data_IF_437449079904
#
_entry.id   IF_437449079904
#
_cell.length_a   1.000
_cell.length_b   1.000
_cell.length_c   1.000
_cell.angle_alpha   90.00
_cell.angle_beta   90.00
_cell.angle_gamma   90.00
#
_symmetry.space_group_name_H-M   'P 1'
#
loop_
_entity.id
_entity.type
_entity.pdbx_description
1 polymer ?
#
# COMPACT_ATOMS: atom_id res chain seq x y z
N UNK A 1 8.79 -0.71 9.54
CA UNK A 1 9.48 -1.26 8.04
C UNK A 1 10.29 -0.02 7.68
N UNK A 2 11.64 -1.16 7.78
CA UNK A 2 12.25 0.13 7.20
C UNK A 2 12.40 0.82 6.13
N UNK A 3 12.38 -0.08 5.11
CA UNK A 3 12.14 0.39 3.29
C UNK A 3 10.81 0.86 2.74
N UNK A 4 9.86 1.25 3.74
CA UNK A 4 8.76 1.89 3.59
C UNK A 4 8.14 3.17 3.80
N UNK A 5 8.36 3.79 2.98
CA UNK A 5 7.79 5.68 3.51
C UNK A 5 6.18 5.18 3.38
N UNK A 6 5.04 5.00 4.75
CA UNK A 6 4.15 4.34 4.73
C UNK A 6 3.32 5.79 4.88
N UNK A 7 3.80 7.03 5.46
CA UNK A 7 3.03 8.13 5.71
C UNK A 7 2.61 8.74 3.89
N UNK A 8 3.89 8.46 3.16
CA UNK A 8 3.09 8.40 1.86
C UNK A 8 2.62 7.85 0.83
N UNK A 9 3.03 6.58 1.53
CA UNK A 9 1.72 5.45 0.72
C UNK A 9 -0.10 5.79 0.65
N UNK A 10 -0.23 6.25 2.40
CA UNK A 10 -1.32 6.91 3.05
C UNK A 10 -1.73 7.96 2.52
N UNK A 11 -0.89 8.93 2.28
CA UNK A 11 -1.21 10.37 2.13
C UNK A 11 -1.38 10.14 0.39
N UNK A 12 -0.60 9.17 -0.25
CA UNK A 12 -0.82 9.24 -1.70
C UNK A 12 -2.68 8.64 -1.94
N UNK A 13 -2.86 7.30 -1.11
CA UNK A 13 -4.09 6.92 -0.98
C UNK A 13 -5.65 7.80 -0.51
N UNK A 14 -5.37 8.83 0.39
CA UNK A 14 -5.74 9.96 0.78
C UNK A 14 -6.00 10.83 -0.31
N UNK A 15 -5.41 10.98 -1.01
CA UNK A 15 -5.21 11.77 -2.17
C UNK A 15 -5.21 13.40 -1.39
N UNK A 16 -6.18 14.62 -2.24
CA UNK A 16 -6.05 15.79 -1.56
C UNK A 16 -6.72 15.74 -0.08
N UNK A 17 -7.63 14.96 0.56
CA UNK A 17 -8.01 15.21 1.97
C UNK A 17 -6.80 14.91 2.94
N UNK A 18 -5.70 14.64 2.34
CA UNK A 18 -4.62 14.66 3.20
C UNK A 18 -4.25 15.67 3.78
N UNK A 19 -4.14 16.77 3.54
CA UNK A 19 -3.76 18.36 3.73
C UNK A 19 -4.72 18.25 4.44
N UNK A 20 -5.99 18.20 4.44
CA UNK A 20 -7.53 18.35 5.29
C UNK A 20 -7.24 17.87 6.55
N UNK A 21 -6.53 16.68 7.16
CA UNK A 21 -6.50 15.89 7.68
C UNK A 21 -5.74 16.65 9.15
N UNK A 22 -6.06 16.26 10.33
CA UNK A 22 -5.53 16.71 11.26
C UNK A 22 -3.91 15.70 11.84
N UNK A 23 -3.06 16.06 12.20
CA UNK A 23 -1.98 15.43 12.99
C UNK A 23 -2.60 14.09 13.74
N UNK A 24 -2.94 13.75 14.29
CA UNK A 24 -4.10 12.63 15.22
C UNK A 24 -4.78 11.61 13.64
N UNK A 25 -5.69 12.50 12.87
CA UNK A 25 -6.32 11.84 11.76
C UNK A 25 -5.29 11.21 11.02
N UNK A 26 -4.09 11.32 10.64
CA UNK A 26 -2.94 11.23 9.87
C UNK A 26 -2.25 10.22 10.25
N UNK A 27 -2.27 10.37 11.72
CA UNK A 27 -1.66 8.91 11.89
C UNK A 27 -2.40 7.82 12.22
N UNK A 28 -3.67 7.71 12.86
CA UNK A 28 -5.08 7.10 12.61
C UNK A 28 -5.29 6.44 11.70
N UNK A 29 -5.51 7.11 10.44
CA UNK A 29 -5.51 6.79 9.11
C UNK A 29 -3.96 6.13 8.58
N UNK A 30 -2.75 6.35 8.65
CA UNK A 30 -1.65 5.59 8.97
C UNK A 30 -1.86 3.90 9.31
N UNK A 31 -2.38 3.96 10.98
CA UNK A 31 -2.29 3.05 11.52
C UNK A 31 -3.58 1.87 10.96
N UNK A 32 -4.69 2.35 10.76
CA UNK A 32 -5.42 1.72 10.13
C UNK A 32 -5.36 1.21 9.08
N UNK A 33 -4.78 2.02 7.73
CA UNK A 33 -4.93 1.71 6.33
C UNK A 33 -3.48 0.52 6.37
N UNK A 34 -2.25 0.65 7.52
CA UNK A 34 -1.69 -0.65 7.22
C UNK A 34 -1.83 -2.04 7.93
N UNK A 35 -2.92 -1.96 8.85
CA UNK A 35 -3.32 -2.70 9.78
C UNK A 35 -4.71 -3.68 7.91
N UNK A 36 -5.41 -3.06 7.26
CA UNK A 36 -6.17 -3.37 6.77
C UNK A 36 -4.52 -3.83 5.59
N UNK A 37 -3.93 -3.14 4.92
CA UNK A 37 -2.96 -3.77 3.63
C UNK A 37 -2.93 -4.90 4.33
N UNK A 38 -1.84 -5.30 5.56
CA UNK A 38 -1.73 -6.05 6.47
C UNK A 38 -2.51 -7.38 6.42
N UNK A 39 -3.83 -7.28 6.91
CA UNK A 39 -4.46 -8.18 6.84
C UNK A 39 -4.93 -8.84 5.39
N UNK A 40 -5.50 -8.20 4.18
CA UNK A 40 -5.67 -8.24 2.99
C UNK A 40 -4.45 -9.06 1.90
N UNK A 41 -3.32 -8.47 2.53
CA UNK A 41 -1.97 -9.65 1.95
C UNK A 41 -1.26 -10.64 2.99
N UNK A 42 -1.85 -11.06 3.92
CA UNK A 42 -0.85 -12.09 4.85
C UNK A 42 -1.46 -13.20 4.22
N UNK A 43 -2.32 -13.32 3.94
CA UNK A 43 -2.37 -15.21 3.21
C UNK A 43 -1.44 -15.46 2.33
N UNK A 44 -1.47 -14.01 0.95
CA UNK A 44 -0.71 -14.11 0.26
C UNK A 44 0.94 -14.30 0.12
N UNK A 45 1.23 -13.65 1.52
CA UNK A 45 2.85 -13.75 1.85
C UNK A 45 3.35 -15.35 2.58
N UNK A 46 2.16 -15.98 3.13
CA UNK A 46 2.41 -17.22 3.74
C UNK A 46 2.42 -18.27 2.62
N UNK A 47 1.87 -18.10 1.42
CA UNK A 47 2.20 -18.84 0.30
C UNK A 47 3.36 -18.94 -0.13
N UNK A 48 4.34 -17.74 -0.33
CA UNK A 48 5.41 -17.60 -0.96
C UNK A 48 6.58 -18.68 0.17
N UNK A 49 6.93 -19.83 -0.58
CA UNK A 49 7.82 -20.56 -0.37
C UNK A 49 8.91 -20.98 -1.23
N UNK A 50 8.52 -20.98 -2.57
CA UNK A 50 9.52 -21.75 -3.31
C UNK A 50 9.55 -20.85 -4.77
N UNK A 51 9.37 -19.64 -4.15
CA UNK A 51 8.99 -18.66 -5.91
C UNK A 51 10.08 -17.67 -5.24
N UNK A 52 10.60 -17.35 -6.94
CA UNK A 52 12.16 -16.48 -6.84
C UNK A 52 11.61 -15.26 -7.56
N UNK A 53 12.06 -13.92 -7.21
CA UNK A 53 11.97 -12.94 -8.04
C UNK A 53 12.84 -12.18 -8.82
N UNK A 54 11.87 -12.29 -10.03
CA UNK A 54 12.70 -11.89 -11.62
C UNK A 54 12.53 -10.01 -11.37
N UNK A 55 13.63 -9.70 -11.33
CA UNK A 55 14.19 -8.37 -11.65
C UNK A 55 13.79 -7.56 -13.12
N UNK A 56 13.17 -6.36 -13.26
CA UNK A 56 13.41 -6.33 -14.97
C UNK A 56 14.21 -4.77 -14.90
N UNK A 57 14.46 -4.86 -16.24
CA UNK A 57 15.46 -3.84 -16.76
C UNK A 57 14.91 -2.49 -15.53
N UNK A 58 15.95 -1.68 -15.01
CA UNK A 58 15.65 -0.53 -14.51
C UNK A 58 15.37 0.39 -15.67
N UNK A 59 14.41 1.37 -15.61
CA UNK A 59 14.43 2.49 -16.66
C UNK A 59 14.61 4.16 -15.55
N UNK A 60 15.52 4.13 -15.27
CA UNK A 60 16.04 5.15 -14.21
C UNK A 60 17.26 6.25 -14.56
N UNK A 61 17.09 7.33 -14.26
CA UNK A 61 18.55 8.24 -14.75
C UNK A 61 19.02 8.39 -12.97
N UNK A 62 20.49 8.25 -12.93
CA UNK A 62 20.95 8.99 -11.78
C UNK A 62 20.78 9.95 -11.21
N UNK A 63 19.92 10.85 -11.41
CA UNK A 63 19.29 12.22 -11.17
C UNK A 63 17.92 11.84 -10.51
N UNK A 64 16.87 10.69 -10.94
CA UNK A 64 15.90 10.81 -10.32
C UNK A 64 15.58 10.37 -9.17
N UNK A 65 14.71 11.52 -8.77
CA UNK A 65 14.01 11.06 -7.06
C UNK A 65 12.93 9.93 -6.54
N UNK A 66 12.54 9.77 -8.07
CA UNK A 66 11.57 9.08 -8.17
C UNK A 66 11.55 7.67 -9.36
N UNK A 67 11.47 6.44 -8.57
CA UNK A 67 11.61 5.48 -10.27
C UNK A 67 10.52 3.97 -9.63
N UNK A 68 10.31 3.49 -10.90
CA UNK A 68 9.70 2.70 -10.90
C UNK A 68 10.02 0.96 -10.73
N UNK A 69 10.56 -0.04 -9.83
CA UNK A 69 11.56 -1.23 -9.82
C UNK A 69 9.84 -1.77 -10.56
N UNK A 70 10.50 -2.74 -11.50
CA UNK A 70 9.37 -3.81 -11.57
C UNK A 70 9.96 -4.83 -11.48
N UNK A 71 9.10 -5.93 -10.86
CA UNK A 71 9.50 -7.18 -10.47
C UNK A 71 8.39 -8.20 -11.01
N UNK A 72 8.66 -9.61 -10.41
CA UNK A 72 7.62 -10.56 -10.73
C UNK A 72 8.17 -11.80 -10.34
N UNK A 73 6.99 -12.52 -9.87
CA UNK A 73 7.53 -13.29 -8.79
C UNK A 73 7.31 -14.76 -9.45
N UNK A 74 8.20 -15.77 -9.52
CA UNK A 74 7.91 -16.77 -10.15
C UNK A 74 7.92 -18.27 -9.60
N UNK A 75 6.88 -19.18 -9.78
CA UNK A 75 6.69 -19.90 -8.83
C UNK A 75 6.33 -21.61 -9.90
N UNK A 76 5.72 -21.73 -9.89
CA UNK A 76 4.70 -23.44 -10.53
C UNK A 76 4.24 -23.12 -11.95
N UNK A 77 3.25 -21.34 -11.25
CA UNK A 77 2.52 -21.07 -12.05
C UNK A 77 2.73 -19.52 -13.09
N UNK A 78 1.74 -19.03 -13.59
CA UNK A 78 1.72 -17.53 -14.17
C UNK A 78 2.64 -16.77 -13.08
N UNK A 79 3.87 -16.10 -13.72
CA UNK A 79 4.42 -15.04 -13.22
C UNK A 79 3.67 -13.82 -12.73
N UNK A 80 3.48 -13.76 -11.22
CA UNK A 80 2.86 -12.25 -10.99
C UNK A 80 3.04 -11.09 -10.78
N UNK A 81 2.82 -10.07 -11.44
CA UNK A 81 3.59 -8.65 -11.35
C UNK A 81 3.28 -8.21 -10.36
N UNK A 82 4.82 -7.50 -10.06
CA UNK A 82 4.90 -7.31 -8.33
C UNK A 82 5.61 -5.83 -8.80
N UNK A 83 5.31 -4.51 -9.07
CA UNK A 83 6.16 -3.25 -8.86
C UNK A 83 6.08 -2.23 -7.67
N UNK A 84 7.42 -1.79 -8.20
CA UNK A 84 6.97 -0.51 -6.58
C UNK A 84 7.19 0.63 -7.29
N UNK A 85 6.69 1.75 -6.63
CA UNK A 85 6.99 3.19 -6.81
C UNK A 85 8.26 3.33 -5.36
N UNK A 86 8.99 4.18 -5.88
CA UNK A 86 10.49 4.03 -4.87
C UNK A 86 10.54 5.63 -5.09
N UNK A 87 11.07 6.35 -3.97
CA UNK A 87 11.17 7.89 -3.45
C UNK A 87 12.71 7.68 -3.21
N UNK A 88 13.44 8.86 -3.07
CA UNK A 88 14.32 9.10 -2.49
C UNK A 88 14.24 9.79 -1.43
N UNK A 89 14.40 9.67 -0.40
CA UNK A 89 14.27 10.19 1.19
C UNK A 89 15.36 10.25 1.72
N UNK A 90 16.22 11.24 1.34
CA UNK A 90 17.66 11.60 1.60
C UNK A 90 19.07 10.69 0.76
N UNK A 91 19.32 9.81 1.58
CA UNK A 91 20.36 9.03 1.20
C UNK A 91 19.40 7.97 0.78
N UNK A 92 18.89 7.41 1.35
CA UNK A 92 18.01 5.99 0.91
C UNK A 92 16.54 6.48 0.05
N UNK A 93 16.41 4.80 -0.59
CA UNK A 93 15.49 4.61 -1.48
C UNK A 93 13.93 4.00 -0.26
N UNK A 94 12.99 4.78 -0.48
CA UNK A 94 11.81 4.03 0.14
C UNK A 94 10.66 3.69 -1.00
N UNK A 95 10.21 2.29 -0.61
CA UNK A 95 8.37 1.96 -1.33
C UNK A 95 7.77 3.27 -0.92
N UNK A 96 7.04 3.76 -1.92
CA UNK A 96 5.57 4.47 -1.37
C UNK A 96 4.17 4.31 -1.87
N UNK A 97 4.80 3.42 -2.76
CA UNK A 97 3.42 2.42 -3.55
C UNK A 97 3.85 0.96 -3.98
N UNK A 98 2.81 -0.15 -4.31
CA UNK A 98 2.96 -1.47 -4.73
C UNK A 98 1.75 -1.42 -5.94
N UNK A 99 2.37 -1.81 -7.11
CA UNK A 99 1.56 -2.41 -7.84
C UNK A 99 1.40 -4.18 -7.59
N UNK A 100 0.04 -4.45 -7.77
CA UNK A 100 -0.17 -6.04 -7.89
C UNK A 100 -0.79 -6.28 -8.98
N UNK A 101 -0.57 -7.08 -9.77
CA UNK A 101 -1.23 -7.71 -11.04
C UNK A 101 -1.69 -6.82 -11.47
N UNK A 102 -0.99 -5.12 -12.51
CA UNK A 102 -1.10 -4.29 -12.66
C UNK A 102 -2.10 -3.00 -12.03
N UNK A 103 -2.68 -3.03 -10.97
CA UNK A 103 -2.92 -2.32 -10.01
C UNK A 103 -2.21 -1.82 -9.52
N UNK A 104 -1.68 -0.59 -9.29
CA UNK A 104 -1.32 0.82 -7.59
C UNK A 104 -2.35 0.35 -6.59
N UNK A 105 -1.74 0.01 -5.50
CA UNK A 105 -2.48 0.12 -3.76
C UNK A 105 -3.08 1.32 -3.94
N UNK A 106 -2.32 2.31 -4.46
CA UNK A 106 -2.35 3.95 -3.87
C UNK A 106 -3.54 4.43 -4.64
N UNK A 107 -3.67 3.87 -5.54
CA UNK A 107 -4.50 4.52 -7.02
C UNK A 107 -6.13 3.78 -6.34
N UNK A 108 -6.01 2.52 -6.18
CA UNK A 108 -7.15 1.65 -6.20
C UNK A 108 -8.12 2.23 -4.82
N UNK A 109 -7.30 2.60 -3.57
CA UNK A 109 -7.73 3.28 -2.20
C UNK A 109 -8.38 4.64 -3.09
N UNK A 110 -7.63 5.11 -3.09
CA UNK A 110 -8.19 6.80 -3.86
C UNK A 110 -9.26 7.09 -3.63
N UNK A 111 -9.92 6.46 -5.04
CA UNK A 111 -11.36 6.19 -5.09
C UNK A 111 -12.37 6.11 -4.46
N UNK A 112 -11.87 4.66 -3.54
CA UNK A 112 -13.04 4.68 -2.50
C UNK A 112 -12.64 5.44 -1.38
N UNK A 113 -11.56 5.75 -1.06
CA UNK A 113 -11.38 7.13 0.40
C UNK A 113 -12.13 7.95 -0.41
N UNK A 114 -11.83 8.62 -1.29
CA UNK A 114 -12.29 10.40 -1.56
C UNK A 114 -13.99 9.89 -1.82
N UNK A 115 -14.47 8.96 -2.17
CA UNK A 115 -16.13 8.48 -1.72
C UNK A 115 -16.80 8.60 -0.36
N UNK A 116 -15.98 8.52 -0.03
CA UNK A 116 -16.13 7.72 1.92
C UNK A 116 -15.84 8.87 2.67
N UNK A 117 -14.85 9.36 2.03
CA UNK A 117 -14.68 11.39 2.95
C UNK A 117 -15.57 12.31 2.77
N UNK A 118 -16.01 11.99 0.95
CA UNK A 118 -17.33 12.81 0.82
C UNK A 118 -18.64 12.39 1.39
N UNK A 119 -18.44 11.66 1.72
CA UNK A 119 -20.12 11.08 2.32
C UNK A 119 -19.96 11.22 3.68
N UNK A 120 -18.86 10.98 4.36
CA UNK A 120 -18.67 10.89 5.83
C UNK A 120 -17.26 11.64 6.87
N UNK A 121 -16.45 12.59 5.75
CA UNK A 121 -15.38 13.22 5.91
C UNK A 121 -14.63 11.91 6.61
N UNK A 122 -13.25 12.89 6.91
CA UNK A 122 -11.85 12.07 7.42
C UNK A 122 -12.13 10.74 8.36
N UNK A 123 -13.04 11.54 9.47
CA UNK A 123 -13.07 10.77 10.62
C UNK A 123 -14.00 9.33 10.13
N UNK A 124 -15.07 9.69 9.10
CA UNK A 124 -15.88 8.30 8.29
C UNK A 124 -14.96 7.44 7.86
N UNK A 125 -13.79 8.31 7.26
CA UNK A 125 -12.72 7.11 6.22
C UNK A 125 -12.15 6.12 7.94
N UNK A 126 -12.06 7.13 8.87
CA UNK A 126 -10.75 6.24 9.84
C UNK A 126 -11.85 4.74 10.53
N UNK A 127 -13.28 5.38 10.62
CA UNK A 127 -14.28 4.30 11.00
C UNK A 127 -14.31 3.23 10.23
N UNK A 128 -14.49 3.76 8.96
CA UNK A 128 -14.51 2.54 7.94
C UNK A 128 -13.53 1.47 7.61
N UNK A 129 -12.19 2.19 7.88
CA UNK A 129 -11.08 1.15 8.01
C UNK A 129 -11.14 0.53 9.33
N UNK A 130 -11.07 0.80 10.50
CA UNK A 130 -11.16 0.43 11.81
C UNK A 130 -12.55 -0.93 11.74
N UNK A 131 -13.36 -0.57 11.52
CA UNK A 131 -14.65 -1.54 10.74
C UNK A 131 -14.48 -2.52 10.00
N UNK A 132 -13.62 -2.34 9.19
CA UNK A 132 -13.03 -3.01 8.09
C UNK A 132 -12.35 -4.08 8.41
N UNK A 133 -11.44 -3.68 9.50
CA UNK A 133 -9.72 -4.29 9.88
C UNK A 133 -11.08 -5.51 10.71
N UNK A 134 -11.66 -4.70 11.88
CA UNK A 134 -12.22 -5.71 12.82
C UNK A 134 -12.98 -6.66 12.25
N UNK A 135 -13.72 -6.90 11.20
CA UNK A 135 -14.42 -7.91 10.53
C UNK A 135 -13.36 -8.97 10.12
N UNK A 136 -12.53 -8.43 9.20
CA UNK A 136 -10.96 -9.51 8.56
C UNK A 136 -10.67 -10.35 10.04
N UNK A 137 -10.18 -9.37 10.98
CA UNK A 137 -9.70 -10.07 11.93
C UNK A 137 -10.21 -11.08 12.98
N UNK A 138 -11.72 -11.03 12.96
CA UNK A 138 -12.72 -11.88 13.19
C UNK A 138 -13.03 -13.22 12.31
N UNK A 139 -13.02 -12.98 10.97
CA UNK A 139 -12.47 -13.90 10.05
C UNK A 139 -11.74 -15.45 10.27
N UNK A 140 -10.49 -14.75 10.52
CA UNK A 140 -8.78 -15.17 10.49
C UNK A 140 -9.06 -15.62 11.82
N UNK A 141 -9.58 -15.32 13.04
CA UNK A 141 -9.56 -16.55 14.27
C UNK A 141 -11.01 -17.09 14.36
N UNK A 142 -11.73 -17.73 13.33
CA UNK A 142 -12.91 -18.86 13.62
C UNK A 142 -12.21 -19.91 12.15
N UNK A 143 -10.92 -19.82 12.25
CA UNK A 143 -10.58 -20.86 10.81
C UNK A 143 -8.90 -21.58 11.86
#
# INVERSE_FOLDING_TARGET
MPHVNFQRMTASAVGRFWRQATPDQQTKLQAEFKTLLMRTYAGALTQVKDQSIGLKPLRAQPTDTEVVVRTEIRGKGDAIQLDYRLEKAGAEWKIYDVNVLGIWLADQYRNSFAQEIGANGIDGLIKSLADKNAKAGSAAAKG
#
